data_IF_986661524770
#
_entry.id   IF_986661524770
#
_cell.length_a   1.000
_cell.length_b   1.000
_cell.length_c   1.000
_cell.angle_alpha   90.00
_cell.angle_beta   90.00
_cell.angle_gamma   90.00
#
_symmetry.space_group_name_H-M   'P 1'
#
loop_
_entity.id
_entity.type
_entity.pdbx_description
1 polymer ?
#
# COMPACT_ATOMS: atom_id res chain seq x y z
N UNK A 1 19.19 -19.24 -2.06
CA UNK A 1 18.48 -17.94 -2.27
C UNK A 1 19.75 -16.56 -2.18
N UNK A 2 19.71 -15.42 -2.92
CA UNK A 2 20.74 -14.73 -2.89
C UNK A 2 20.26 -13.66 -1.47
N UNK A 3 20.63 -13.42 -1.01
CA UNK A 3 20.25 -12.31 0.84
C UNK A 3 20.83 -11.48 0.03
N UNK A 4 19.78 -10.24 -0.50
CA UNK A 4 20.01 -8.69 -0.34
C UNK A 4 19.67 -8.38 0.87
N UNK A 5 21.37 -7.28 0.77
CA UNK A 5 21.46 -6.82 2.05
C UNK A 5 21.28 -5.10 1.84
N UNK A 6 20.10 -4.80 2.34
CA UNK A 6 19.56 -3.37 1.64
C UNK A 6 19.80 -2.42 3.09
N UNK A 7 20.24 -1.45 2.87
CA UNK A 7 20.71 -0.30 3.91
C UNK A 7 18.85 0.44 3.43
N UNK A 8 17.98 0.53 5.36
CA UNK A 8 16.74 0.71 5.11
C UNK A 8 16.63 2.32 5.62
N UNK A 9 17.40 2.49 6.93
CA UNK A 9 17.58 3.92 7.47
C UNK A 9 19.10 4.36 7.89
N UNK A 10 19.21 5.59 8.42
CA UNK A 10 20.62 6.35 8.67
C UNK A 10 21.82 5.29 9.24
N UNK A 11 22.98 5.90 9.23
CA UNK A 11 24.22 5.71 9.63
C UNK A 11 24.27 4.80 10.63
N UNK A 12 23.94 5.19 11.40
CA UNK A 12 24.06 4.60 13.16
C UNK A 12 23.64 3.50 13.38
N UNK A 13 24.53 2.24 13.88
CA UNK A 13 24.28 1.21 14.20
C UNK A 13 23.46 1.21 15.48
N UNK A 14 22.19 0.58 15.86
CA UNK A 14 21.14 0.79 16.95
C UNK A 14 22.20 0.10 18.31
N UNK A 15 22.90 0.40 19.09
CA UNK A 15 23.66 -0.14 19.92
C UNK A 15 23.40 -0.62 21.70
N UNK A 16 23.25 -1.50 21.88
CA UNK A 16 22.90 -2.30 23.27
C UNK A 16 24.05 -2.41 24.26
N UNK A 17 23.78 -1.44 25.15
CA UNK A 17 25.16 -1.47 26.32
C UNK A 17 24.97 -2.34 27.78
N UNK A 18 25.50 -2.61 28.30
CA UNK A 18 25.34 -2.72 30.09
C UNK A 18 27.13 -2.21 30.36
N UNK A 19 26.56 -0.87 31.33
CA UNK A 19 27.60 -0.56 31.76
C UNK A 19 27.69 -0.91 33.85
N UNK A 20 28.85 -2.08 34.03
CA UNK A 20 29.08 -2.13 35.15
C UNK A 20 29.77 -1.67 35.92
N UNK A 21 29.42 -0.43 36.75
CA UNK A 21 30.31 0.81 37.38
C UNK A 21 29.43 0.65 38.69
N UNK A 22 30.07 0.50 39.88
CA UNK A 22 29.85 0.82 41.49
C UNK A 22 29.58 2.32 41.32
N UNK A 23 30.67 3.25 41.19
CA UNK A 23 31.46 4.35 41.38
C UNK A 23 30.49 5.05 40.86
N UNK A 24 30.09 4.81 39.31
CA UNK A 24 28.90 5.68 38.68
C UNK A 24 27.73 5.57 38.85
N UNK A 25 27.44 4.33 39.38
CA UNK A 25 26.07 3.82 39.51
C UNK A 25 25.95 4.43 40.68
N UNK A 26 26.51 4.34 42.07
CA UNK A 26 26.01 4.98 42.86
C UNK A 26 26.20 6.78 43.07
N UNK A 27 26.69 6.94 41.84
CA UNK A 27 26.80 8.49 41.30
C UNK A 27 25.63 9.78 41.32
N UNK A 28 24.95 8.22 40.76
CA UNK A 28 23.16 8.88 40.20
C UNK A 28 21.93 8.75 40.96
N UNK A 29 21.36 9.16 40.72
CA UNK A 29 20.00 8.81 41.28
C UNK A 29 18.51 9.95 40.73
N UNK A 30 17.37 9.84 41.45
CA UNK A 30 15.91 10.13 40.83
C UNK A 30 16.29 11.74 40.27
N UNK A 31 17.56 12.23 41.78
CA UNK A 31 17.41 13.95 41.97
C UNK A 31 18.49 14.46 41.03
N UNK A 32 19.42 13.84 40.22
CA UNK A 32 20.39 13.96 39.53
C UNK A 32 21.25 13.85 38.56
N UNK A 33 20.17 12.83 37.80
CA UNK A 33 20.55 12.27 36.96
C UNK A 33 20.50 12.83 35.22
N UNK A 34 19.41 13.85 35.56
CA UNK A 34 19.16 15.01 34.58
C UNK A 34 20.00 16.20 34.98
N UNK A 35 21.07 16.35 36.01
CA UNK A 35 21.55 17.99 36.37
C UNK A 35 22.66 18.22 35.39
N UNK A 36 22.24 19.31 34.45
CA UNK A 36 23.25 19.60 33.68
C UNK A 36 24.13 20.01 34.26
N UNK A 37 24.59 20.24 35.53
CA UNK A 37 26.17 20.73 36.56
C UNK A 37 26.64 19.32 36.89
N UNK A 38 26.17 18.48 37.02
CA UNK A 38 26.44 17.15 37.17
C UNK A 38 27.49 16.67 35.89
N UNK A 39 28.60 16.62 35.94
CA UNK A 39 29.40 15.58 35.07
C UNK A 39 29.48 14.17 35.19
N UNK A 40 28.78 13.26 35.99
CA UNK A 40 28.20 12.22 35.73
C UNK A 40 26.74 12.00 34.95
N UNK A 41 26.14 13.45 35.25
CA UNK A 41 24.87 13.24 34.59
C UNK A 41 25.45 13.63 32.50
N UNK A 42 26.23 14.29 32.58
CA UNK A 42 26.68 14.79 31.68
C UNK A 42 27.78 12.89 30.77
N UNK A 43 27.97 13.02 31.33
CA UNK A 43 28.36 11.56 30.97
C UNK A 43 27.25 10.51 30.97
N UNK A 44 26.23 10.34 31.47
CA UNK A 44 25.07 9.56 31.39
C UNK A 44 24.36 10.18 30.20
N UNK A 45 24.15 11.01 29.93
CA UNK A 45 23.87 11.79 28.57
C UNK A 45 24.58 11.14 27.69
N UNK A 46 26.04 11.53 27.58
CA UNK A 46 26.86 11.17 26.11
C UNK A 46 26.88 9.70 26.01
N UNK A 47 26.79 8.63 27.41
CA UNK A 47 26.35 7.07 26.86
C UNK A 47 25.23 6.91 26.10
N UNK A 48 24.32 7.40 26.57
CA UNK A 48 22.67 6.85 26.10
C UNK A 48 22.57 7.35 24.77
N UNK A 49 23.23 8.88 24.53
CA UNK A 49 23.16 9.27 22.82
C UNK A 49 24.57 8.99 22.32
N UNK A 50 25.50 8.40 22.50
CA UNK A 50 26.55 7.41 21.98
C UNK A 50 27.29 8.81 20.92
N UNK A 51 27.36 9.83 22.30
CA UNK A 51 28.08 10.90 22.14
C UNK A 51 29.49 10.97 22.34
N UNK A 52 30.44 11.40 21.53
CA UNK A 52 32.33 11.47 21.98
C UNK A 52 32.37 12.08 23.08
N UNK A 53 33.23 12.84 23.05
CA UNK A 53 34.01 13.59 24.02
C UNK A 53 33.05 15.09 24.62
N UNK A 54 31.98 14.96 24.84
CA UNK A 54 30.99 15.92 25.29
C UNK A 54 29.95 15.77 24.82
N UNK A 55 28.81 16.14 25.06
CA UNK A 55 27.18 15.78 24.71
C UNK A 55 26.91 16.71 23.77
N UNK A 56 28.11 17.94 23.13
CA UNK A 56 27.54 18.84 22.00
C UNK A 56 26.30 19.74 21.93
N UNK A 57 25.68 19.61 23.60
CA UNK A 57 24.37 20.64 23.93
C UNK A 57 25.14 21.94 24.44
N UNK A 58 24.70 22.92 24.21
CA UNK A 58 24.57 23.65 24.66
C UNK A 58 23.56 24.82 25.54
N UNK A 59 22.69 23.91 25.81
CA UNK A 59 21.32 24.15 26.88
C UNK A 59 21.55 23.21 27.25
N UNK A 60 21.57 23.75 28.74
CA UNK A 60 21.11 22.81 30.17
C UNK A 60 19.26 22.20 30.54
N UNK A 61 18.59 23.39 29.62
CA UNK A 61 17.15 22.96 29.77
C UNK A 61 17.19 21.42 28.84
N UNK A 62 17.69 21.63 27.83
CA UNK A 62 17.49 20.63 26.75
C UNK A 62 17.93 19.66 27.27
N UNK A 63 19.85 19.50 27.87
CA UNK A 63 19.95 18.15 28.25
C UNK A 63 19.20 17.92 29.17
N UNK A 64 18.58 18.44 30.58
CA UNK A 64 17.77 18.02 31.47
C UNK A 64 16.33 17.38 31.05
N UNK A 65 15.94 17.75 30.06
CA UNK A 65 14.74 17.12 29.53
C UNK A 65 14.99 16.08 28.64
N UNK A 66 16.15 16.12 27.75
CA UNK A 66 16.66 14.75 27.46
C UNK A 66 16.95 13.54 28.48
N UNK A 67 17.54 13.86 29.14
CA UNK A 67 17.94 12.62 30.05
C UNK A 67 16.57 12.38 30.95
N UNK A 68 15.61 13.10 31.27
CA UNK A 68 14.53 13.02 32.01
C UNK A 68 14.13 11.74 31.13
N UNK A 69 13.55 12.72 29.78
CA UNK A 69 13.28 12.02 28.68
C UNK A 69 13.44 10.53 28.04
N UNK A 70 14.92 10.54 28.76
CA UNK A 70 15.37 9.00 27.66
C UNK A 70 15.56 7.92 28.92
N UNK A 71 15.68 8.26 30.04
CA UNK A 71 16.06 7.71 30.85
C UNK A 71 14.71 6.64 31.82
N UNK A 72 14.82 5.48 32.28
CA UNK A 72 13.92 5.15 33.57
C UNK A 72 13.76 5.92 34.74
N UNK A 73 13.38 6.27 35.06
CA UNK A 73 13.30 6.66 36.92
C UNK A 73 12.89 5.36 37.94
N UNK A 74 12.85 4.01 38.03
CA UNK A 74 12.16 3.07 38.26
C UNK A 74 12.98 3.02 39.47
N UNK A 75 14.31 2.37 38.69
CA UNK A 75 15.13 1.77 39.45
C UNK A 75 16.59 2.77 40.12
N UNK A 76 16.40 4.15 39.72
CA UNK A 76 17.32 5.04 39.73
C UNK A 76 17.84 4.82 40.81
N UNK A 77 17.03 5.17 41.96
CA UNK A 77 18.15 6.04 43.24
C UNK A 77 18.48 3.88 44.03
N UNK A 78 18.34 3.03 43.46
CA UNK A 78 18.74 1.54 43.28
C UNK A 78 20.08 1.67 42.74
N UNK A 79 20.38 2.69 42.76
CA UNK A 79 21.89 3.04 41.14
C UNK A 79 21.81 2.18 40.14
N UNK A 80 20.68 1.85 39.76
CA UNK A 80 20.04 0.98 38.43
C UNK A 80 19.69 1.98 37.52
N UNK A 81 19.97 2.70 36.24
CA UNK A 81 19.44 3.40 35.53
C UNK A 81 19.69 2.85 33.90
N UNK A 82 17.98 2.86 33.31
CA UNK A 82 18.23 2.43 31.93
C UNK A 82 17.90 3.83 31.02
N UNK A 83 18.83 3.72 29.85
CA UNK A 83 18.43 4.99 29.20
C UNK A 83 18.02 4.19 27.79
N UNK A 84 16.96 4.74 27.00
CA UNK A 84 16.85 4.41 25.73
C UNK A 84 16.53 5.58 24.72
N UNK A 85 17.03 5.81 23.91
CA UNK A 85 16.82 6.60 22.76
C UNK A 85 16.28 5.71 21.12
N UNK A 86 16.54 6.91 20.49
CA UNK A 86 16.03 6.18 19.02
C UNK A 86 17.02 5.41 18.41
N UNK A 87 18.54 5.22 18.97
CA UNK A 87 19.41 4.19 18.76
C UNK A 87 19.94 3.96 19.55
N UNK A 88 20.04 3.95 20.52
CA UNK A 88 20.71 3.18 21.74
C UNK A 88 19.68 2.10 22.92
N UNK A 89 19.99 1.26 23.61
CA UNK A 89 19.70 0.80 24.92
C UNK A 89 20.83 0.79 25.65
N UNK A 90 21.17 1.33 26.77
CA UNK A 90 21.78 1.54 27.88
C UNK A 90 21.41 0.84 29.41
N UNK A 91 22.07 0.10 29.81
CA UNK A 91 22.04 -0.46 31.33
C UNK A 91 23.51 0.16 32.21
N UNK A 92 22.81 1.02 33.23
CA UNK A 92 23.94 1.33 34.18
C UNK A 92 23.48 0.44 35.68
N UNK A 93 24.72 0.13 36.43
CA UNK A 93 24.18 -0.77 37.21
C UNK A 93 25.53 -0.91 37.82
N UNK A 94 25.57 -1.90 38.92
CA UNK A 94 26.73 -1.98 39.78
C UNK A 94 27.21 -3.52 39.24
N UNK A 95 28.11 -3.53 39.84
CA UNK A 95 29.01 -4.75 39.21
C UNK A 95 28.58 -6.29 39.30
N UNK A 96 28.50 -6.39 40.97
CA UNK A 96 28.18 -7.66 41.26
C UNK A 96 26.70 -8.02 41.30
N UNK A 97 25.91 -7.44 41.68
CA UNK A 97 24.26 -7.52 41.90
C UNK A 97 24.15 -7.22 40.32
N UNK A 98 23.83 -6.03 39.90
CA UNK A 98 23.98 -6.17 38.07
C UNK A 98 24.37 -6.80 37.35
N UNK A 99 25.21 -7.87 37.34
CA UNK A 99 25.83 -8.38 36.43
C UNK A 99 25.19 -9.55 36.87
N UNK A 100 24.56 -10.01 38.06
CA UNK A 100 23.69 -11.62 38.01
C UNK A 100 22.55 -11.60 37.76
N UNK A 101 21.71 -9.72 37.80
CA UNK A 101 20.74 -9.56 37.29
C UNK A 101 20.16 -8.83 36.29
N UNK A 102 20.78 -7.79 36.25
CA UNK A 102 20.19 -6.93 35.03
C UNK A 102 20.87 -7.69 33.71
N UNK A 103 22.20 -7.56 33.89
CA UNK A 103 22.88 -8.30 32.34
C UNK A 103 22.12 -9.21 31.95
N UNK A 104 21.89 -10.56 32.70
CA UNK A 104 20.96 -11.08 31.86
C UNK A 104 19.27 -11.15 31.11
N UNK A 105 18.79 -9.91 32.26
CA UNK A 105 17.67 -9.50 31.47
C UNK A 105 18.19 -8.90 30.05
N UNK A 106 19.35 -8.04 30.03
CA UNK A 106 19.61 -6.94 29.30
C UNK A 106 19.73 -7.99 27.37
N UNK A 107 20.61 -9.29 28.18
CA UNK A 107 21.00 -10.43 27.10
C UNK A 107 19.61 -11.22 26.77
N UNK A 108 18.54 -11.05 27.58
CA UNK A 108 17.49 -12.19 26.93
C UNK A 108 16.33 -11.41 26.88
N UNK A 109 15.36 -10.69 27.69
CA UNK A 109 14.27 -10.31 27.30
C UNK A 109 14.26 -9.05 27.14
N UNK A 110 14.85 -8.46 27.56
CA UNK A 110 15.24 -6.73 26.87
C UNK A 110 15.87 -6.54 26.09
N UNK A 111 16.98 -7.60 25.45
CA UNK A 111 17.43 -7.69 24.09
C UNK A 111 16.19 -8.28 22.65
N UNK A 112 15.51 -8.72 23.03
CA UNK A 112 14.50 -9.75 22.72
C UNK A 112 13.08 -8.11 22.06
N UNK A 113 13.00 -7.25 23.16
CA UNK A 113 11.86 -5.90 23.15
C UNK A 113 12.71 -4.83 22.71
N UNK A 114 14.07 -4.78 22.33
CA UNK A 114 14.62 -3.80 21.34
C UNK A 114 14.93 -4.36 20.21
N UNK A 115 14.93 -5.73 19.52
CA UNK A 115 15.10 -6.35 18.56
C UNK A 115 14.05 -6.38 17.72
N UNK A 116 12.39 -6.49 18.61
CA UNK A 116 10.96 -6.51 18.20
C UNK A 116 10.89 -5.60 17.39
N UNK A 117 11.26 -4.38 18.41
CA UNK A 117 10.72 -2.72 18.08
C UNK A 117 11.88 -2.06 16.94
N UNK A 118 13.24 -2.66 16.99
CA UNK A 118 13.91 -2.72 15.47
C UNK A 118 12.79 -3.28 14.09
N UNK A 119 12.49 -4.63 14.24
CA UNK A 119 11.95 -5.49 13.47
C UNK A 119 10.84 -4.70 13.44
N UNK A 120 9.99 -4.05 14.10
CA UNK A 120 8.45 -3.34 13.35
C UNK A 120 9.17 -1.94 13.08
N UNK A 121 9.99 -1.10 13.49
CA UNK A 121 10.32 -0.44 12.41
C UNK A 121 10.52 -0.15 11.43
N UNK A 122 11.31 -1.28 10.87
CA UNK A 122 12.15 -1.65 9.26
C UNK A 122 11.04 -2.44 8.70
N UNK A 123 9.95 -2.95 9.51
CA UNK A 123 9.24 -3.86 8.87
C UNK A 123 8.50 -2.34 7.92
N UNK A 124 7.51 -1.54 8.99
CA UNK A 124 7.02 -0.40 8.51
C UNK A 124 7.19 1.01 7.38
N UNK A 125 9.25 1.05 7.06
CA UNK A 125 9.36 1.45 6.46
C UNK A 125 10.05 0.61 5.08
N UNK A 126 10.01 -0.46 5.15
CA UNK A 126 9.64 -1.56 4.01
C UNK A 126 8.17 -1.99 3.46
N UNK A 127 7.24 -1.74 4.39
CA UNK A 127 5.97 -1.57 3.59
C UNK A 127 5.66 -0.50 2.90
N UNK A 128 5.98 0.74 3.45
CA UNK A 128 6.25 2.30 2.88
C UNK A 128 6.74 2.47 1.21
N UNK A 129 8.10 1.46 1.71
CA UNK A 129 8.25 1.38 -0.16
C UNK A 129 8.14 0.58 -0.92
N UNK A 130 7.10 -0.28 -0.54
CA UNK A 130 6.69 -1.68 -1.49
C UNK A 130 5.35 -1.31 -1.86
N UNK A 131 4.42 -0.08 -0.97
CA UNK A 131 3.58 0.65 -1.37
C UNK A 131 4.01 1.55 -2.25
N UNK A 132 5.10 1.98 -2.03
CA UNK A 132 5.16 3.17 -3.44
C UNK A 132 5.86 2.36 -4.48
N UNK A 133 6.41 0.97 -4.77
CA UNK A 133 7.12 0.22 -6.02
C UNK A 133 5.58 0.13 -6.38
N UNK A 134 4.77 -0.45 -5.70
CA UNK A 134 3.42 -1.11 -6.69
C UNK A 134 2.72 -0.03 -7.19
N UNK A 135 2.24 1.10 -6.32
CA UNK A 135 1.75 2.41 -7.10
C UNK A 135 2.12 3.31 -8.11
N UNK A 136 3.66 2.84 -7.96
CA UNK A 136 4.03 2.99 -9.30
C UNK A 136 4.14 2.70 -10.92
N UNK A 137 3.78 1.86 -11.11
CA UNK A 137 3.51 0.36 -11.94
C UNK A 137 2.04 0.31 -12.13
N UNK A 138 1.05 0.51 -12.35
CA UNK A 138 -0.59 0.30 -11.59
C UNK A 138 -0.86 -0.68 -13.30
N UNK A 139 -0.01 -0.70 -14.52
CA UNK A 139 -0.18 -1.77 -15.95
C UNK A 139 0.67 -2.91 -15.73
N UNK A 140 1.36 -2.93 -14.78
CA UNK A 140 2.45 -3.78 -14.16
C UNK A 140 1.69 -5.48 -14.31
N UNK A 141 1.69 -6.73 -14.87
CA UNK A 141 1.26 -7.80 -14.85
C UNK A 141 1.25 -8.34 -13.59
N UNK A 142 -0.03 -8.53 -12.88
CA UNK A 142 0.32 -9.33 -11.51
C UNK A 142 -0.21 -8.17 -10.67
N UNK A 143 -0.66 -6.94 -10.84
CA UNK A 143 -0.61 -5.81 -10.10
C UNK A 143 -1.19 -6.28 -8.42
N UNK A 144 -2.50 -6.85 -8.82
CA UNK A 144 -3.86 -6.79 -8.32
C UNK A 144 -3.43 -7.93 -7.29
N UNK A 145 -2.63 -9.00 -8.13
CA UNK A 145 -1.84 -9.98 -6.88
C UNK A 145 -0.97 -9.76 -6.01
N UNK A 146 -0.11 -8.60 -6.54
CA UNK A 146 0.83 -8.26 -5.42
C UNK A 146 0.34 -7.21 -4.62
N UNK A 147 -0.95 -6.30 -5.03
CA UNK A 147 -1.59 -5.20 -4.16
C UNK A 147 -2.16 -6.20 -2.98
N UNK A 148 -2.92 -7.03 -3.07
CA UNK A 148 -3.22 -8.32 -2.02
C UNK A 148 -2.29 -8.91 -1.42
N UNK A 149 -1.31 -9.40 -1.89
CA UNK A 149 -0.38 -10.12 -1.03
C UNK A 149 0.12 -8.52 -0.05
N UNK A 150 0.66 -8.07 -0.61
CA UNK A 150 1.02 -6.68 0.15
C UNK A 150 -0.04 -6.37 1.79
N UNK A 151 -1.14 -6.11 1.22
CA UNK A 151 -2.16 -6.18 2.27
C UNK A 151 -2.40 -6.84 3.21
N UNK A 152 -2.75 -8.47 2.89
CA UNK A 152 -2.38 -9.30 3.80
C UNK A 152 -0.56 -9.21 4.61
N UNK A 153 0.20 -9.54 3.58
CA UNK A 153 1.49 -9.59 5.03
C UNK A 153 1.48 -8.05 5.68
N UNK A 154 0.83 -7.01 5.34
CA UNK A 154 0.29 -5.76 6.67
C UNK A 154 -0.46 -6.65 7.90
N UNK A 155 -1.85 -7.06 7.67
CA UNK A 155 -2.53 -7.67 8.52
C UNK A 155 -1.74 -8.23 9.04
N UNK A 156 -0.67 -9.58 8.85
CA UNK A 156 -0.02 -10.19 9.74
C UNK A 156 1.07 -9.69 10.39
N UNK A 157 1.61 -8.20 9.90
CA UNK A 157 2.27 -7.72 10.96
C UNK A 157 1.74 -7.39 11.77
N UNK A 158 0.60 -6.54 11.79
CA UNK A 158 -0.14 -5.84 12.90
C UNK A 158 -0.62 -7.09 13.74
N UNK A 159 -0.96 -7.74 13.20
CA UNK A 159 -1.88 -8.93 13.85
C UNK A 159 -0.44 -9.95 14.69
N UNK A 160 0.81 -9.98 14.01
CA UNK A 160 1.59 -10.89 15.06
C UNK A 160 2.81 -10.39 15.55
N UNK A 161 3.43 -8.94 14.73
CA UNK A 161 4.42 -8.30 15.20
C UNK A 161 4.24 -7.21 16.05
N UNK A 162 3.06 -6.58 15.36
CA UNK A 162 2.97 -4.93 16.78
C UNK A 162 2.02 -5.47 17.88
N UNK A 163 2.34 -5.72 19.00
CA UNK A 163 2.24 -5.97 20.18
C UNK A 163 2.01 -5.19 21.06
N UNK A 164 0.94 -4.65 21.64
CA UNK A 164 0.60 -3.81 22.58
C UNK A 164 0.96 -3.92 24.22
N UNK A 165 1.43 -5.65 24.33
CA UNK A 165 2.22 -5.37 25.29
C UNK A 165 3.05 -7.26 25.35
N UNK A 166 4.37 -7.37 25.47
CA UNK A 166 5.34 -8.45 25.03
C UNK A 166 5.88 -9.53 26.43
N UNK A 167 5.66 -8.67 27.98
CA UNK A 167 5.66 -9.31 29.14
C UNK A 167 4.46 -8.60 29.87
N UNK A 168 4.21 -9.28 31.22
CA UNK A 168 3.97 -8.97 32.25
C UNK A 168 4.57 -8.45 33.02
N UNK A 169 5.91 -8.26 33.31
CA UNK A 169 6.77 -7.73 33.95
C UNK A 169 6.18 -5.89 33.58
N UNK A 170 5.89 -5.33 34.62
CA UNK A 170 5.89 -4.05 34.93
C UNK A 170 7.01 -3.28 34.41
N UNK A 171 8.29 -3.33 34.71
CA UNK A 171 9.55 -2.77 34.19
C UNK A 171 9.30 -3.26 32.51
N UNK A 172 9.58 -4.74 32.08
CA UNK A 172 9.54 -4.85 30.96
C UNK A 172 8.39 -3.84 30.16
N UNK A 173 7.21 -3.41 30.33
CA UNK A 173 5.94 -2.79 30.07
C UNK A 173 6.88 -1.56 29.66
N UNK A 174 7.32 -0.74 30.74
CA UNK A 174 7.93 0.32 30.49
C UNK A 174 8.92 0.19 29.67
N UNK A 175 9.77 -0.43 29.62
CA UNK A 175 11.21 -0.61 28.71
C UNK A 175 10.72 -0.41 27.12
N UNK A 176 9.74 -1.11 26.60
CA UNK A 176 9.20 -2.04 25.75
C UNK A 176 8.30 -0.47 25.18
N UNK A 177 7.44 0.44 26.34
CA UNK A 177 6.47 1.52 26.09
C UNK A 177 7.98 2.48 25.59
N UNK A 178 8.55 2.82 26.42
CA UNK A 178 9.64 3.76 26.32
C UNK A 178 10.55 3.57 24.40
N UNK A 179 10.51 2.34 24.40
CA UNK A 179 11.42 2.20 23.06
C UNK A 179 10.55 2.14 22.28
N UNK A 180 8.97 2.29 21.98
CA UNK A 180 8.01 2.32 20.63
C UNK A 180 8.07 3.77 20.47
N UNK A 181 8.24 5.01 21.97
CA UNK A 181 8.29 6.02 21.66
C UNK A 181 9.60 6.74 21.11
N UNK A 182 10.54 6.16 21.78
CA UNK A 182 11.41 7.14 20.73
C UNK A 182 11.85 6.45 19.62
N UNK A 183 11.19 5.35 18.78
CA UNK A 183 11.46 5.15 17.80
C UNK A 183 10.30 5.08 17.35
N UNK A 184 9.41 6.37 17.59
CA UNK A 184 8.24 6.92 17.08
C UNK A 184 7.39 5.97 16.22
N UNK A 185 7.32 4.44 16.65
CA UNK A 185 6.48 3.52 15.88
C UNK A 185 5.19 3.41 16.35
N UNK A 186 4.43 3.97 17.09
CA UNK A 186 2.87 4.02 16.89
C UNK A 186 2.63 4.45 15.99
N UNK A 187 3.21 6.06 16.20
CA UNK A 187 2.93 7.52 15.15
C UNK A 187 2.80 6.51 13.39
N UNK A 188 3.91 5.70 13.39
CA UNK A 188 4.42 5.62 12.13
C UNK A 188 3.62 4.82 11.49
N UNK A 189 3.14 3.41 12.55
CA UNK A 189 2.06 2.69 12.19
C UNK A 189 0.54 3.59 11.69
N UNK A 190 0.27 4.42 12.47
CA UNK A 190 -0.80 5.10 12.05
C UNK A 190 -0.90 5.89 10.99
N UNK A 191 0.48 6.35 10.02
CA UNK A 191 0.49 6.26 9.01
C UNK A 191 0.28 5.66 7.99
N UNK A 192 1.21 4.32 8.18
CA UNK A 192 1.17 3.37 7.69
C UNK A 192 -0.26 2.99 6.99
N UNK A 193 -0.85 2.84 8.16
CA UNK A 193 -2.23 2.32 7.93
C UNK A 193 -2.96 2.99 7.15
N UNK A 194 -3.09 4.63 7.06
CA UNK A 194 -3.56 5.46 6.26
C UNK A 194 -3.15 5.23 4.36
N UNK A 195 -1.58 5.30 4.70
CA UNK A 195 -1.28 4.56 3.46
C UNK A 195 -1.57 3.63 3.04
N UNK A 196 -1.50 2.27 3.23
CA UNK A 196 -2.59 1.09 2.94
C UNK A 196 -4.03 1.06 2.91
N UNK A 197 -4.78 2.22 3.19
CA UNK A 197 -6.18 2.52 3.32
C UNK A 197 -6.13 3.43 1.83
N UNK A 198 -5.75 4.13 1.39
CA UNK A 198 -5.54 5.23 0.39
C UNK A 198 -5.01 4.38 -0.99
N UNK A 199 -3.97 3.36 -0.38
CA UNK A 199 -3.41 2.28 -1.80
C UNK A 199 -4.77 1.77 -1.77
N UNK A 200 -5.55 1.23 -1.16
CA UNK A 200 -6.53 0.08 -1.27
C UNK A 200 -7.56 0.78 -1.85
N UNK A 201 -8.18 1.69 -1.78
CA UNK A 201 -8.79 2.63 -2.44
C UNK A 201 -8.64 2.83 -3.98
N UNK A 202 -7.37 3.47 -4.15
CA UNK A 202 -6.71 3.43 -5.66
C UNK A 202 -7.25 1.70 -6.53
N UNK A 203 -6.79 0.99 -5.44
CA UNK A 203 -7.44 -0.11 -6.12
C UNK A 203 -8.60 -0.39 -6.75
N UNK A 204 -9.07 -0.32 -5.94
CA UNK A 204 -11.02 -0.53 -6.03
C UNK A 204 -11.23 0.53 -7.13
N UNK A 205 -10.83 1.75 -7.26
CA UNK A 205 -11.36 2.86 -8.53
C UNK A 205 -10.61 2.22 -9.79
N UNK A 206 -9.52 1.97 -9.98
CA UNK A 206 -8.99 1.47 -10.76
C UNK A 206 -9.82 0.12 -11.02
N UNK A 207 -10.29 -1.27 -10.56
CA UNK A 207 -10.62 -1.93 -10.91
C UNK A 207 -12.58 -1.35 -11.10
N UNK A 208 -12.76 -0.75 -10.47
CA UNK A 208 -14.13 -0.08 -11.24
C UNK A 208 -13.81 0.62 -12.44
N UNK A 209 -12.37 1.22 -12.95
CA UNK A 209 -12.47 1.86 -13.87
C UNK A 209 -12.31 0.87 -15.33
N UNK A 210 -11.71 -0.25 -15.16
CA UNK A 210 -11.40 -1.42 -15.84
C UNK A 210 -12.82 -2.07 -16.18
N UNK A 211 -13.42 -2.34 -14.86
CA UNK A 211 -15.45 -3.23 -14.92
C UNK A 211 -16.15 -2.38 -16.28
N UNK A 212 -15.74 -0.40 -15.64
CA UNK A 212 -16.62 0.28 -16.73
C UNK A 212 -16.44 0.14 -17.54
N UNK A 213 -15.13 0.27 -18.11
CA UNK A 213 -14.38 0.40 -19.73
C UNK A 213 -14.84 -1.13 -20.36
N UNK A 214 -15.00 -2.25 -19.63
CA UNK A 214 -15.65 -3.14 -20.23
C UNK A 214 -17.08 -3.62 -20.48
N UNK A 215 -17.64 -3.21 -19.52
CA UNK A 215 -19.21 -2.67 -19.69
C UNK A 215 -19.67 -1.90 -20.44
N UNK A 216 -18.65 -0.70 -20.88
CA UNK A 216 -19.24 0.58 -21.88
C UNK A 216 -18.80 -0.46 -23.06
N UNK A 217 -17.69 -1.20 -23.66
CA UNK A 217 -17.18 -1.88 -24.68
C UNK A 217 -18.41 -2.66 -24.94
N UNK A 218 -19.48 -3.76 -24.08
CA UNK A 218 -20.30 -5.01 -24.11
C UNK A 218 -21.75 -3.91 -24.05
N UNK A 219 -21.91 -2.72 -24.00
CA UNK A 219 -23.19 -1.88 -24.29
C UNK A 219 -23.19 -1.08 -25.55
N UNK A 220 -21.79 -0.93 -26.19
CA UNK A 220 -21.48 -0.34 -27.50
C UNK A 220 -21.25 -1.74 -28.73
N UNK A 221 -20.92 -2.73 -28.19
CA UNK A 221 -21.41 -4.40 -29.35
C UNK A 221 -22.26 -4.26 -29.13
N UNK A 222 -23.11 -4.41 -27.63
CA UNK A 222 -24.53 -4.98 -27.74
C UNK A 222 -25.77 -4.06 -28.70
N UNK A 223 -25.31 -2.38 -28.37
CA UNK A 223 -26.29 -1.71 -29.25
C UNK A 223 -26.04 -1.74 -30.44
N UNK A 224 -24.96 -2.36 -31.03
CA UNK A 224 -24.52 -2.12 -32.44
C UNK A 224 -25.52 -3.24 -33.35
N UNK A 225 -25.42 -4.41 -32.04
CA UNK A 225 -26.24 -5.51 -32.84
C UNK A 225 -27.30 -5.63 -32.32
N UNK A 226 -28.18 -4.52 -31.80
CA UNK A 226 -29.79 -4.49 -31.46
C UNK A 226 -30.75 -4.15 -32.81
N UNK A 227 -30.20 -2.69 -33.24
CA UNK A 227 -31.01 -2.11 -34.62
C UNK A 227 -31.00 -3.76 -35.69
N UNK A 228 -30.08 -4.02 -36.39
CA UNK A 228 -30.10 -5.32 -37.09
C UNK A 228 -30.92 -6.10 -37.20
N UNK A 229 -31.00 -6.91 -35.63
CA UNK A 229 -31.06 -8.04 -34.69
C UNK A 229 -32.99 -7.40 -34.70
N UNK A 230 -33.60 -6.18 -34.63
CA UNK A 230 -34.88 -5.69 -34.25
C UNK A 230 -35.31 -6.18 -35.99
N UNK A 231 -34.62 -5.41 -37.17
CA UNK A 231 -34.62 -5.39 -38.46
C UNK A 231 -35.27 -6.84 -38.60
N UNK A 232 -33.73 -7.99 -38.42
CA UNK A 232 -34.29 -9.17 -38.93
C UNK A 232 -35.65 -9.85 -38.24
N UNK A 233 -35.78 -9.48 -36.60
CA UNK A 233 -37.33 -10.45 -36.03
C UNK A 233 -38.45 -9.50 -36.79
N UNK A 234 -38.04 -8.35 -36.82
CA UNK A 234 -39.62 -7.72 -37.98
C UNK A 234 -40.25 -8.34 -38.84
N UNK A 235 -38.89 -8.64 -40.05
CA UNK A 235 -39.26 -9.25 -41.57
C UNK A 235 -39.10 -10.75 -41.08
N UNK A 236 -38.42 -11.53 -40.09
CA UNK A 236 -38.68 -12.87 -40.18
C UNK A 236 -39.64 -13.42 -39.40
N UNK A 237 -40.67 -12.73 -38.76
CA UNK A 237 -41.99 -12.70 -38.12
C UNK A 237 -43.19 -12.16 -39.14
N UNK A 238 -43.18 -10.96 -39.96
CA UNK A 238 -44.01 -10.62 -40.79
C UNK A 238 -44.40 -11.57 -42.12
N UNK A 239 -45.18 -12.84 -42.08
CA UNK A 239 -45.24 -13.28 -42.76
C UNK A 239 -46.37 -12.48 -44.22
N UNK A 240 -45.41 -11.84 -45.12
CA UNK A 240 -46.18 -10.92 -46.56
C UNK A 240 -46.83 -12.13 -46.76
N UNK A 241 -48.41 -12.17 -46.72
CA UNK A 241 -49.24 -13.31 -47.52
C UNK A 241 -49.54 -13.02 -49.07
N UNK A 242 -49.08 -12.11 -49.30
CA UNK A 242 -49.59 -11.04 -50.59
C UNK A 242 -48.84 -11.24 -51.96
N UNK A 243 -47.04 -11.78 -51.62
CA UNK A 243 -46.35 -11.43 -52.70
C UNK A 243 -46.22 -13.40 -53.42
N UNK A 244 -45.99 -13.30 -54.61
CA UNK A 244 -45.49 -14.31 -55.28
C UNK A 244 -44.56 -15.62 -54.94
N UNK A 245 -44.57 -16.44 -54.07
CA UNK A 245 -43.83 -17.38 -53.32
C UNK A 245 -42.00 -17.40 -54.35
N UNK A 246 -42.05 -16.84 -54.97
CA UNK A 246 -40.63 -16.68 -55.90
C UNK A 246 -40.28 -15.03 -55.30
N UNK A 247 -41.00 -14.28 -55.53
CA UNK A 247 -40.89 -13.09 -55.00
C UNK A 247 -41.00 -12.63 -53.53
N UNK A 248 -41.04 -13.46 -52.86
CA UNK A 248 -41.19 -13.11 -51.27
C UNK A 248 -39.60 -13.81 -50.63
N UNK A 249 -39.71 -14.82 -51.75
CA UNK A 249 -37.91 -15.26 -51.42
C UNK A 249 -36.55 -14.29 -51.56
N UNK A 250 -36.93 -13.81 -52.40
CA UNK A 250 -36.43 -12.95 -53.06
C UNK A 250 -36.28 -11.73 -52.36
N UNK A 251 -37.26 -11.29 -51.61
CA UNK A 251 -37.48 -10.41 -50.89
C UNK A 251 -36.92 -10.48 -49.40
N UNK A 252 -37.28 -11.56 -48.89
CA UNK A 252 -36.07 -12.01 -47.35
C UNK A 252 -35.16 -12.10 -47.22
N UNK A 253 -34.38 -12.64 -48.75
CA UNK A 253 -33.45 -13.17 -48.65
C UNK A 253 -32.28 -11.28 -49.24
N UNK A 254 -32.92 -10.75 -50.02
CA UNK A 254 -32.29 -9.74 -50.12
C UNK A 254 -32.40 -8.92 -48.46
N UNK A 255 -33.27 -8.83 -48.00
CA UNK A 255 -33.91 -7.77 -46.51
C UNK A 255 -32.66 -8.57 -45.51
N UNK A 256 -32.26 -9.80 -45.26
CA UNK A 256 -31.23 -10.55 -45.01
C UNK A 256 -29.73 -10.51 -45.22
N UNK A 257 -29.94 -9.87 -46.49
CA UNK A 257 -28.73 -9.82 -46.74
C UNK A 257 -28.10 -8.21 -46.12
N UNK A 258 -29.20 -7.55 -46.17
CA UNK A 258 -28.96 -5.77 -46.15
C UNK A 258 -28.72 -5.69 -44.43
N UNK A 259 -29.48 -6.17 -44.02
CA UNK A 259 -29.50 -6.55 -42.43
C UNK A 259 -27.79 -7.41 -41.45
N UNK A 260 -27.24 -8.29 -42.44
CA UNK A 260 -26.03 -8.56 -42.45
C UNK A 260 -24.89 -8.10 -42.34
N UNK A 261 -24.79 -6.88 -43.91
CA UNK A 261 -24.26 -6.12 -44.08
C UNK A 261 -23.89 -5.01 -43.23
N UNK A 262 -25.66 -4.22 -42.53
CA UNK A 262 -25.67 -3.38 -42.06
C UNK A 262 -24.77 -4.36 -40.35
N UNK A 263 -25.28 -4.96 -39.80
CA UNK A 263 -24.61 -5.65 -38.50
C UNK A 263 -22.85 -5.68 -38.94
N UNK A 264 -22.68 -5.95 -39.79
CA UNK A 264 -20.85 -5.84 -40.16
C UNK A 264 -20.25 -4.80 -39.80
N UNK A 265 -21.36 -4.01 -40.62
CA UNK A 265 -20.39 -2.35 -40.41
C UNK A 265 -20.73 -1.42 -39.27
N UNK A 266 -21.94 -1.78 -38.48
CA UNK A 266 -22.36 -1.49 -36.81
C UNK A 266 -20.84 -1.44 -35.96
N UNK A 267 -20.99 -3.17 -36.28
CA UNK A 267 -19.38 -4.21 -35.37
C UNK A 267 -18.17 -3.35 -35.94
N UNK A 268 -18.03 -2.86 -36.89
CA UNK A 268 -16.98 -2.11 -37.44
C UNK A 268 -17.00 -0.65 -36.93
N UNK A 269 -18.24 -0.19 -37.29
CA UNK A 269 -17.77 1.45 -36.25
C UNK A 269 -17.83 1.05 -34.68
N UNK A 270 -18.03 -0.14 -33.84
CA UNK A 270 -18.17 -0.41 -32.50
C UNK A 270 -16.89 -0.70 -32.22
N UNK A 271 -16.45 -1.19 -32.94
CA UNK A 271 -14.87 -1.96 -33.27
C UNK A 271 -13.70 -0.42 -32.74
N UNK A 272 -13.95 0.33 -34.14
CA UNK A 272 -13.46 1.33 -34.28
C UNK A 272 -13.64 2.78 -33.32
N UNK A 273 -14.69 2.21 -32.31
CA UNK A 273 -15.20 3.85 -31.49
C UNK A 273 -13.98 2.90 -30.16
N UNK A 274 -14.33 1.91 -29.75
CA UNK A 274 -13.46 0.90 -28.58
C UNK A 274 -11.91 1.33 -29.09
N UNK A 275 -11.13 1.29 -29.85
CA UNK A 275 -10.37 1.45 -30.31
C UNK A 275 -9.74 3.26 -30.95
N UNK A 276 -10.20 3.86 -30.43
CA UNK A 276 -10.43 5.69 -30.72
C UNK A 276 -9.36 5.95 -32.06
N UNK A 277 -10.49 4.85 -32.81
CA UNK A 277 -10.23 4.65 -34.48
C UNK A 277 -10.54 6.05 -35.12
N UNK A 278 -11.21 7.58 -34.71
CA UNK A 278 -12.03 8.48 -34.88
C UNK A 278 -12.11 8.64 -36.36
N UNK A 279 -11.52 8.38 -37.38
CA UNK A 279 -11.17 8.18 -39.01
C UNK A 279 -12.04 7.60 -39.82
N UNK A 280 -12.25 6.37 -39.05
CA UNK A 280 -12.06 4.88 -39.29
C UNK A 280 -14.07 4.65 -39.31
N UNK A 281 -14.22 5.35 -38.43
CA UNK A 281 -16.13 5.32 -37.80
C UNK A 281 -16.24 6.10 -38.98
N UNK A 282 -15.73 7.34 -39.25
CA UNK A 282 -16.90 8.01 -40.74
C UNK A 282 -17.70 7.58 -41.56
N UNK A 283 -15.78 6.76 -42.29
CA UNK A 283 -15.48 6.17 -43.08
C UNK A 283 -16.92 5.13 -43.19
N UNK A 284 -16.81 4.26 -42.22
CA UNK A 284 -17.98 3.17 -42.33
C UNK A 284 -19.26 3.47 -42.10
N UNK A 285 -19.60 4.90 -41.38
CA UNK A 285 -20.83 5.78 -41.58
C UNK A 285 -21.28 6.16 -43.58
N UNK A 286 -19.96 6.14 -43.90
CA UNK A 286 -20.75 6.61 -45.12
C UNK A 286 -20.74 5.50 -46.30
N UNK A 287 -19.98 4.58 -46.17
CA UNK A 287 -20.69 2.73 -46.68
C UNK A 287 -21.98 2.54 -46.27
N UNK A 288 -22.23 2.71 -45.13
CA UNK A 288 -23.50 2.55 -44.83
C UNK A 288 -24.89 3.19 -45.39
N UNK A 289 -24.69 4.39 -45.65
CA UNK A 289 -25.29 5.61 -46.28
C UNK A 289 -25.40 5.24 -47.50
N UNK A 290 -24.44 4.81 -48.44
CA UNK A 290 -24.10 3.93 -49.94
C UNK A 290 -24.95 2.87 -49.93
N UNK A 291 -25.06 2.52 -49.10
CA UNK A 291 -25.94 0.80 -49.00
C UNK A 291 -27.43 0.80 -48.94
N UNK A 292 -27.54 1.80 -48.10
CA UNK A 292 -29.07 2.00 -48.03
C UNK A 292 -29.48 3.48 -49.53
N UNK A 293 -29.05 3.97 -50.15
CA UNK A 293 -28.90 4.46 -50.87
C UNK A 293 -29.39 3.53 -52.00
N UNK A 294 -28.41 2.42 -52.44
CA UNK A 294 -28.53 1.41 -53.41
C UNK A 294 -29.90 1.13 -53.03
N UNK A 295 -30.43 0.26 -51.63
CA UNK A 295 -31.19 -0.24 -51.49
C UNK A 295 -32.90 0.56 -51.96
N UNK A 296 -32.52 1.63 -51.56
CA UNK A 296 -33.90 2.77 -52.02
C UNK A 296 -33.68 2.71 -53.46
N UNK A 297 -33.08 2.67 -54.63
CA UNK A 297 -32.93 2.65 -56.11
C UNK A 297 -33.09 1.45 -56.14
N UNK A 298 -33.16 0.25 -56.06
CA UNK A 298 -33.28 -1.32 -56.31
C UNK A 298 -35.26 -1.24 -55.61
N UNK A 299 -35.39 -0.74 -55.00
CA UNK A 299 -36.83 -1.03 -54.39
C UNK A 299 -37.93 -0.90 -55.65
N UNK A 300 -38.03 0.13 -56.46
CA UNK A 300 -38.97 0.14 -57.37
C UNK A 300 -38.92 -0.46 -58.49
N UNK A 301 -37.69 -1.62 -59.03
CA UNK A 301 -37.38 -2.08 -59.66
C UNK A 301 -37.92 -3.59 -59.26
N UNK A 302 -37.85 -3.75 -57.95
CA UNK A 302 -38.19 -5.20 -57.75
C UNK A 302 -39.73 -5.32 -57.85
N UNK A 303 -40.44 -3.75 -57.62
CA UNK A 303 -42.34 -3.95 -57.52
C UNK A 303 -42.41 -3.36 -59.09
N UNK A 304 -41.68 -2.95 -60.04
CA UNK A 304 -42.20 -3.01 -61.23
C UNK A 304 -42.08 -3.81 -62.69
N UNK A 305 -41.61 -4.72 -62.48
CA UNK A 305 -41.96 -5.84 -62.90
C UNK A 305 -43.52 -6.52 -62.82
N UNK A 306 -44.20 -5.81 -63.38
CA UNK A 306 -45.26 -6.32 -64.36
C UNK A 306 -45.01 -6.72 -65.74
#
# INVERSE_FOLDING_TARGET
EKIQIESLIDDRMFTICWAGNDAWSKSLNTANYDDPKSEQAKLWHRVIFLDGKSPGLANDQLLRNLNQNNTTPRTADYGTLFGITRYSFVALTDEELGKNLVLPHLQSMYFQIALLSLLQRASILRFSEKITEIAANPDQKGYLEKSKALYMQYLHFVNKIYFREVTPQEQGIELYRMMQEKMDIPRDIDTLKQEIAEFHQLLDLENESRQTKAMNTLTIVGSALLAPSLILSYFGLSSFPELPKDQYCAFTAMAAFVAFLGSISALFTAYGWVQNWKKHILISLLICTILIFIWAINLPFIYLKE
#
